data_IF_743173325796
#
_entry.id   IF_743173325796
#
_cell.length_a   1.000
_cell.length_b   1.000
_cell.length_c   1.000
_cell.angle_alpha   90.00
_cell.angle_beta   90.00
_cell.angle_gamma   90.00
#
_symmetry.space_group_name_H-M   'P 1'
#
loop_
_entity.id
_entity.type
_entity.pdbx_description
1 polymer ?
#
# COMPACT_ATOMS: atom_id res chain seq x y z
N UNK A 1 53.84 23.13 -21.92
CA UNK A 1 52.24 22.32 -22.42
C UNK A 1 52.71 21.15 -21.91
N UNK A 2 51.97 20.09 -20.73
CA UNK A 2 50.75 18.59 -21.24
C UNK A 2 50.01 19.00 -19.56
N UNK A 3 48.96 18.88 -19.79
CA UNK A 3 47.75 19.06 -19.00
C UNK A 3 47.61 17.61 -18.59
N UNK A 4 47.25 17.06 -17.68
CA UNK A 4 46.59 15.51 -17.37
C UNK A 4 45.60 16.12 -17.34
N UNK A 5 44.83 14.94 -18.10
CA UNK A 5 43.57 14.76 -18.72
C UNK A 5 43.14 13.60 -17.01
N UNK A 6 42.66 13.58 -15.82
CA UNK A 6 41.77 12.53 -14.70
C UNK A 6 40.34 12.62 -15.22
N UNK A 7 40.34 11.66 -16.00
CA UNK A 7 38.69 11.24 -16.56
C UNK A 7 38.45 10.11 -15.47
N UNK A 8 37.85 11.01 -14.44
CA UNK A 8 36.82 10.83 -13.00
C UNK A 8 35.55 9.98 -13.67
N UNK A 9 35.93 8.62 -13.43
CA UNK A 9 34.73 7.92 -13.58
C UNK A 9 33.40 8.09 -12.72
N UNK A 10 32.49 8.78 -12.88
CA UNK A 10 31.15 8.36 -12.42
C UNK A 10 30.66 6.95 -12.41
N UNK A 11 30.97 6.32 -11.33
CA UNK A 11 30.75 4.84 -11.07
C UNK A 11 29.25 5.10 -10.53
N UNK A 12 28.37 4.91 -11.38
CA UNK A 12 26.54 5.22 -10.85
C UNK A 12 26.72 4.20 -10.16
N UNK A 13 26.52 3.79 -8.79
CA UNK A 13 26.85 2.58 -7.86
C UNK A 13 25.15 1.84 -8.69
N UNK A 14 25.45 0.49 -8.48
CA UNK A 14 24.44 -0.32 -9.22
C UNK A 14 23.14 -0.45 -7.49
N UNK A 15 22.08 -0.17 -7.68
CA UNK A 15 20.79 -0.31 -6.95
C UNK A 15 20.75 -1.84 -6.58
N UNK A 16 21.04 -2.32 -4.96
CA UNK A 16 21.74 -3.35 -4.19
C UNK A 16 19.88 -4.22 -4.20
N UNK A 17 20.00 -5.49 -3.71
CA UNK A 17 18.38 -6.14 -3.09
C UNK A 17 17.93 -5.46 -2.44
N UNK A 18 18.56 -5.00 -1.27
CA UNK A 18 17.67 -3.57 -0.20
C UNK A 18 16.87 -2.87 -0.72
N UNK A 19 17.17 -1.94 -1.88
CA UNK A 19 16.50 -0.90 -2.19
C UNK A 19 15.08 -1.10 -2.53
N UNK A 20 15.12 -2.14 -2.84
CA UNK A 20 13.72 -3.21 -3.08
C UNK A 20 12.84 -3.10 -2.17
N UNK A 21 13.34 -3.65 -0.83
CA UNK A 21 12.54 -3.98 0.06
C UNK A 21 11.04 -2.84 0.91
N UNK A 22 10.29 -3.24 0.86
CA UNK A 22 9.57 -2.14 0.98
C UNK A 22 9.72 -1.73 2.68
N UNK A 23 9.12 -0.33 2.57
CA UNK A 23 9.22 -0.30 4.40
C UNK A 23 8.15 0.56 4.84
N UNK A 24 7.05 -0.19 4.89
CA UNK A 24 5.74 0.38 5.55
C UNK A 24 5.99 0.99 7.20
N UNK A 25 5.16 2.41 6.54
CA UNK A 25 5.30 3.23 7.55
C UNK A 25 3.66 3.86 8.51
N UNK A 26 2.85 2.30 8.40
CA UNK A 26 1.77 2.29 9.66
C UNK A 26 0.46 2.91 8.53
N UNK A 27 -0.17 2.43 9.16
CA UNK A 27 -2.20 2.92 9.03
C UNK A 27 -2.54 3.72 9.44
N UNK A 28 -2.99 4.69 9.39
CA UNK A 28 -3.91 5.62 9.56
C UNK A 28 -5.24 5.10 9.23
N UNK A 29 -6.54 4.82 10.19
CA UNK A 29 -8.13 4.56 10.12
C UNK A 29 -8.96 5.51 10.37
N UNK A 30 -9.96 6.12 9.60
CA UNK A 30 -10.39 6.72 10.05
C UNK A 30 -12.17 6.02 9.37
N UNK A 31 -12.60 6.25 10.35
CA UNK A 31 -14.40 5.87 9.81
C UNK A 31 -14.97 7.52 9.71
N UNK A 32 -15.57 7.21 8.01
CA UNK A 32 -16.42 7.89 7.72
C UNK A 32 -17.80 8.58 8.02
N UNK A 33 -17.95 7.91 7.29
CA UNK A 33 -19.87 7.25 7.98
C UNK A 33 -20.62 6.22 7.66
N UNK A 34 -21.28 5.48 8.36
CA UNK A 34 -21.72 4.19 8.39
C UNK A 34 -21.04 3.23 8.32
N UNK A 35 -20.93 2.84 7.36
CA UNK A 35 -20.14 1.12 6.60
C UNK A 35 -18.72 2.21 5.97
N UNK A 36 -18.88 3.38 5.62
CA UNK A 36 -17.42 3.74 4.58
C UNK A 36 -16.55 4.05 5.33
N UNK A 37 -14.82 3.68 5.27
CA UNK A 37 -13.93 4.27 6.20
C UNK A 37 -12.88 4.21 4.76
N UNK A 38 -11.85 4.64 5.53
CA UNK A 38 -10.66 5.49 4.70
C UNK A 38 -9.70 4.95 5.28
N UNK A 39 -8.42 5.11 4.64
CA UNK A 39 -7.33 4.30 5.17
C UNK A 39 -6.00 4.96 4.25
N UNK A 40 -5.30 5.56 5.07
CA UNK A 40 -4.27 6.49 4.89
C UNK A 40 -3.15 5.71 4.80
N UNK A 41 -2.06 5.25 4.16
CA UNK A 41 -1.17 4.45 4.25
C UNK A 41 -0.08 4.97 3.79
N UNK A 42 1.05 4.80 4.44
CA UNK A 42 2.49 5.14 3.55
C UNK A 42 3.75 4.21 3.51
N UNK A 43 4.28 3.96 2.27
CA UNK A 43 5.15 3.62 2.10
C UNK A 43 6.62 3.62 1.94
N UNK A 44 7.94 3.64 1.84
CA UNK A 44 9.04 4.15 1.21
C UNK A 44 9.40 2.76 -0.15
N UNK A 45 9.97 2.77 -0.85
CA UNK A 45 10.79 1.77 -1.91
C UNK A 45 9.86 0.97 -2.50
N UNK A 46 8.70 1.43 -3.00
CA UNK A 46 7.52 0.69 -3.74
C UNK A 46 8.39 1.10 -5.61
N UNK A 47 7.70 0.23 -6.24
CA UNK A 47 8.15 0.22 -7.18
C UNK A 47 6.60 0.49 -7.98
N UNK A 48 5.67 0.94 -7.84
CA UNK A 48 4.60 1.16 -8.54
C UNK A 48 3.62 1.87 -7.56
N UNK A 49 2.79 2.37 -7.95
CA UNK A 49 1.21 2.91 -6.98
C UNK A 49 0.31 1.80 -6.62
N UNK A 50 0.77 0.42 -7.20
CA UNK A 50 0.50 -0.78 -6.60
C UNK A 50 0.27 -1.32 -6.14
N UNK A 51 1.47 -1.13 -5.32
CA UNK A 51 2.54 -1.44 -4.12
C UNK A 51 1.91 -0.44 -2.92
N UNK A 52 1.80 0.56 -3.18
CA UNK A 52 0.87 1.28 -2.14
C UNK A 52 -0.81 0.89 -2.01
N UNK A 53 -1.05 0.71 -3.05
CA UNK A 53 -2.20 0.32 -3.18
C UNK A 53 -3.26 -1.23 -2.35
N UNK A 54 -1.84 -1.94 -2.78
CA UNK A 54 -2.01 -3.02 -2.41
C UNK A 54 -1.98 -3.18 -0.94
N UNK A 55 -0.98 -2.50 0.24
CA UNK A 55 -0.89 -1.81 1.40
C UNK A 55 -2.40 -1.25 1.89
N UNK A 56 -2.80 -0.64 1.48
CA UNK A 56 -3.99 0.09 1.82
C UNK A 56 -5.02 -1.01 1.46
N UNK A 57 -5.37 -2.11 0.47
CA UNK A 57 -6.25 -2.99 0.76
C UNK A 57 -6.32 -4.34 1.91
N UNK A 58 -5.13 -4.20 1.87
CA UNK A 58 -4.30 -5.09 3.01
C UNK A 58 -4.71 -4.50 4.49
N UNK A 59 -4.97 -3.72 4.50
CA UNK A 59 -5.24 -2.63 6.00
C UNK A 59 -6.96 -2.69 6.31
N UNK A 60 -6.95 -2.31 4.67
CA UNK A 60 -9.15 -2.44 4.70
C UNK A 60 -9.07 -3.76 5.23
N UNK A 61 -9.13 -4.92 4.69
CA UNK A 61 -9.61 -6.27 4.62
C UNK A 61 -9.46 -6.61 6.51
N UNK A 62 -8.39 -6.46 6.76
CA UNK A 62 -7.92 -6.56 8.48
C UNK A 62 -8.74 -5.93 8.91
N UNK A 63 -9.35 -4.56 8.85
CA UNK A 63 -10.03 -3.70 9.73
C UNK A 63 -11.48 -3.99 9.60
N UNK A 64 -11.51 -4.59 8.33
CA UNK A 64 -12.88 -5.10 8.18
C UNK A 64 -13.23 -6.30 8.72
N UNK A 65 -12.57 -7.50 9.31
CA UNK A 65 -12.01 -8.45 10.12
C UNK A 65 -12.57 -8.32 11.62
N UNK A 66 -11.49 -7.43 11.74
CA UNK A 66 -11.39 -6.50 12.96
C UNK A 66 -12.83 -5.77 13.81
N UNK A 67 -13.49 -5.65 12.60
CA UNK A 67 -15.18 -4.94 13.17
C UNK A 67 -16.11 -6.01 12.88
N UNK A 68 -15.95 -7.56 13.03
CA UNK A 68 -16.82 -8.14 12.70
C UNK A 68 -17.58 -8.47 11.09
N UNK A 69 -17.18 -8.13 10.11
CA UNK A 69 -17.58 -8.58 8.91
C UNK A 69 -16.31 -8.89 8.26
N UNK A 70 -17.13 -9.46 6.82
CA UNK A 70 -16.30 -10.67 6.17
C UNK A 70 -16.11 -9.91 4.41
N UNK A 71 -16.51 -9.01 4.49
CA UNK A 71 -16.49 -8.56 3.26
C UNK A 71 -15.74 -6.79 3.00
N UNK A 72 -15.63 -6.67 1.97
CA UNK A 72 -15.30 -5.11 1.71
C UNK A 72 -15.57 -4.91 0.27
N UNK A 73 -15.91 -3.44 -0.13
CA UNK A 73 -15.88 -3.25 -1.64
C UNK A 73 -15.02 -1.73 -1.25
N UNK A 74 -14.35 -1.86 -2.76
CA UNK A 74 -13.14 -0.59 -2.68
C UNK A 74 -14.33 0.15 -3.77
N UNK A 75 -14.25 1.74 -3.15
CA UNK A 75 -14.68 3.04 -3.58
C UNK A 75 -13.53 4.05 -4.34
N UNK A 76 -12.22 4.13 -3.66
CA UNK A 76 -11.44 4.77 -4.79
C UNK A 76 -10.22 4.36 -3.58
N UNK A 77 -8.89 4.60 -4.76
CA UNK A 77 -7.54 4.75 -3.67
C UNK A 77 -7.11 6.23 -4.86
N UNK A 78 -6.57 7.36 -4.55
CA UNK A 78 -5.80 8.09 -4.32
C UNK A 78 -4.01 7.74 -3.91
N UNK A 79 -2.97 8.01 -5.37
CA UNK A 79 -1.97 7.72 -4.75
C UNK A 79 -0.82 9.22 -4.91
N UNK A 80 0.14 9.18 -4.40
CA UNK A 80 0.76 10.39 -4.16
C UNK A 80 2.15 9.87 -3.90
N UNK A 81 3.11 10.84 -4.22
CA UNK A 81 4.44 10.39 -4.02
C UNK A 81 4.88 11.94 -3.48
N UNK A 82 5.84 11.95 -2.79
CA UNK A 82 6.54 12.99 -1.88
C UNK A 82 7.71 12.67 -1.19
N UNK A 83 8.82 13.49 -1.94
CA UNK A 83 10.20 12.77 -1.29
C UNK A 83 10.63 11.39 -0.99
N UNK A 84 10.18 10.82 -2.39
CA UNK A 84 9.88 9.02 -2.48
C UNK A 84 9.33 8.14 -1.14
N UNK A 85 8.47 9.05 -0.48
CA UNK A 85 7.41 8.75 0.33
C UNK A 85 6.42 7.91 -0.80
N UNK A 86 5.52 6.84 -0.83
CA UNK A 86 4.19 7.18 -1.31
C UNK A 86 3.33 6.70 -0.25
N UNK A 87 2.26 7.54 -0.37
CA UNK A 87 0.90 7.75 0.04
C UNK A 87 -0.12 7.06 -0.50
N UNK A 88 -1.15 6.71 -0.09
CA UNK A 88 -2.46 6.58 -0.60
C UNK A 88 -3.34 6.36 0.41
N UNK A 89 -4.34 7.30 0.10
CA UNK A 89 -5.76 7.35 0.65
C UNK A 89 -7.14 6.68 0.10
N UNK A 90 -7.07 5.42 0.67
CA UNK A 90 -7.87 5.09 -0.12
C UNK A 90 -9.74 4.47 0.75
N UNK A 91 -10.90 4.17 0.02
CA UNK A 91 -11.73 4.43 0.94
C UNK A 91 -12.60 3.01 0.23
N UNK A 92 -13.11 2.81 1.43
CA UNK A 92 -13.71 1.52 0.83
C UNK A 92 -15.35 1.28 1.96
N UNK A 93 -15.99 0.60 1.42
CA UNK A 93 -17.31 -0.08 2.40
C UNK A 93 -17.18 -0.91 3.07
N UNK A 94 -17.41 -1.36 4.32
CA UNK A 94 -17.35 -2.66 4.82
C UNK A 94 -18.76 -3.33 4.92
N UNK A 95 -18.97 -4.83 5.00
CA UNK A 95 -20.21 -5.29 4.76
C UNK A 95 -20.25 -6.70 5.20
N UNK A 96 -21.49 -7.29 6.27
CA UNK A 96 -21.41 -8.70 6.43
C UNK A 96 -21.87 -9.76 5.54
N UNK A 97 -22.40 -9.48 4.63
CA UNK A 97 -23.31 -10.08 3.50
C UNK A 97 -22.05 -9.30 2.07
N UNK A 98 -21.58 -10.19 0.66
CA UNK A 98 -21.15 -9.86 -0.16
C UNK A 98 -21.96 -8.23 -0.58
N UNK A 99 -21.36 -7.45 -0.82
CA UNK A 99 -22.03 -6.01 -1.52
C UNK A 99 -22.08 -6.01 -2.94
N UNK A 100 -23.12 -5.43 -3.45
CA UNK A 100 -23.41 -5.40 -5.02
C UNK A 100 -22.05 -4.81 -5.33
N UNK A 101 -22.03 -4.63 -6.22
CA UNK A 101 -20.79 -3.73 -7.39
C UNK A 101 -19.62 -4.77 -7.79
N UNK A 102 -18.63 -3.89 -8.28
CA UNK A 102 -17.34 -4.15 -8.69
C UNK A 102 -16.24 -4.40 -7.52
N UNK A 103 -15.09 -4.92 -7.79
CA UNK A 103 -14.18 -4.90 -6.49
C UNK A 103 -14.48 -5.20 -5.11
N UNK A 104 -15.32 -5.90 -4.93
CA UNK A 104 -15.33 -6.98 -4.12
C UNK A 104 -14.52 -7.79 -3.29
N UNK A 105 -14.31 -7.29 -1.94
CA UNK A 105 -12.80 -8.46 -1.57
C UNK A 105 -13.25 -9.32 -0.68
N UNK A 106 -13.18 -10.29 -0.48
CA UNK A 106 -13.31 -11.42 1.00
C UNK A 106 -12.31 -11.15 1.78
N UNK A 107 -12.48 -10.66 3.34
CA UNK A 107 -11.51 -9.85 3.97
C UNK A 107 -10.68 -11.01 4.58
N UNK A 108 -11.30 -12.57 4.59
CA UNK A 108 -10.36 -13.75 5.19
C UNK A 108 -9.25 -13.90 4.39
N UNK A 109 -9.55 -13.64 3.09
CA UNK A 109 -8.91 -14.70 1.50
C UNK A 109 -7.99 -13.36 1.43
N UNK A 110 -8.30 -11.98 1.37
CA UNK A 110 -7.48 -10.88 1.68
C UNK A 110 -6.49 -11.14 2.87
N UNK A 111 -6.26 -11.09 3.79
CA UNK A 111 -5.67 -11.07 4.93
C UNK A 111 -4.90 -12.16 4.38
N UNK A 112 -5.50 -13.75 4.27
CA UNK A 112 -4.27 -14.51 3.91
C UNK A 112 -3.38 -14.63 3.15
N UNK A 113 -3.54 -13.66 2.20
CA UNK A 113 -3.01 -13.27 0.69
C UNK A 113 -2.01 -12.45 1.27
N UNK A 114 -1.97 -11.55 2.05
CA UNK A 114 -1.47 -10.23 2.59
C UNK A 114 0.02 -10.90 3.24
N UNK A 115 -0.70 -11.72 4.22
CA UNK A 115 0.46 -12.22 5.38
C UNK A 115 0.88 -13.39 4.16
N UNK A 116 0.97 -13.82 2.98
CA UNK A 116 1.56 -14.39 2.41
C UNK A 116 2.69 -13.78 1.41
N UNK A 117 2.41 -13.02 1.13
CA UNK A 117 2.91 -11.78 0.20
C UNK A 117 4.04 -10.84 1.56
N UNK A 118 3.64 -10.84 2.90
CA UNK A 118 4.81 -10.02 4.07
C UNK A 118 4.29 -9.01 3.78
N UNK A 119 3.19 -8.58 3.08
CA UNK A 119 2.17 -6.86 3.63
C UNK A 119 1.81 -7.01 4.64
N UNK A 120 1.77 -6.19 5.41
CA UNK A 120 1.42 -5.16 7.04
C UNK A 120 -0.39 -5.39 6.78
N UNK A 121 -0.74 -5.68 7.90
CA UNK A 121 -2.13 -5.29 7.94
C UNK A 121 -2.75 -4.49 8.68
N UNK A 122 -1.64 -3.98 9.63
CA UNK A 122 -1.97 -2.76 10.46
C UNK A 122 -0.47 -2.32 11.31
#
# INVERSE_FOLDING_TARGET
>A
MILPLVLGACETQAPMAEDFIPEYRGVETKLLDGDLVQFDVAMTKAQSSENVAEYAECAAARYTLIRGFGFARHVRTNVEIEGGVWHADAVYTISPSLPAGLKTIDAEVTVQNCMEKGIPTV
#
